data_IF_423177503459
#
_entry.id   IF_423177503459
#
_cell.length_a   1.000
_cell.length_b   1.000
_cell.length_c   1.000
_cell.angle_alpha   90.00
_cell.angle_beta   90.00
_cell.angle_gamma   90.00
#
_symmetry.space_group_name_H-M   'P 1'
#
loop_
_entity.id
_entity.type
_entity.pdbx_description
1 polymer ?
#
# COMPACT_ATOMS: atom_id res chain seq x y z
N UNK A 1 -28.91 -1.79 -30.44
CA UNK A 1 -28.37 -2.41 -29.14
C UNK A 1 -26.91 -1.97 -28.73
N UNK A 2 -26.55 -2.06 -27.03
CA UNK A 2 -25.24 -1.62 -27.15
C UNK A 2 -24.38 -2.57 -27.80
N UNK A 3 -22.83 -2.53 -28.13
CA UNK A 3 -21.82 -3.46 -28.36
C UNK A 3 -21.40 -3.92 -26.52
N UNK A 4 -21.56 -5.50 -26.53
CA UNK A 4 -20.32 -6.23 -25.69
C UNK A 4 -19.08 -5.50 -25.40
N UNK A 5 -18.91 -5.16 -26.35
CA UNK A 5 -17.34 -4.21 -25.64
C UNK A 5 -18.04 -3.04 -24.86
N UNK A 6 -19.14 -2.28 -25.39
CA UNK A 6 -19.11 -1.19 -24.59
C UNK A 6 -19.79 -1.36 -23.09
N UNK A 7 -20.42 -2.63 -23.11
CA UNK A 7 -21.09 -3.12 -21.71
C UNK A 7 -19.63 -3.15 -20.99
N UNK A 8 -19.05 -3.81 -21.42
CA UNK A 8 -17.65 -4.65 -20.21
C UNK A 8 -16.66 -3.11 -20.32
N UNK A 9 -16.59 -2.28 -21.08
CA UNK A 9 -16.24 -1.34 -20.93
C UNK A 9 -16.70 -0.27 -19.88
N UNK A 10 -17.99 -0.05 -20.05
CA UNK A 10 -18.70 0.84 -18.53
C UNK A 10 -18.74 0.30 -17.24
N UNK A 11 -18.39 -1.22 -17.10
CA UNK A 11 -17.85 -2.24 -16.14
C UNK A 11 -16.68 -1.55 -15.30
N UNK A 12 -16.21 -1.95 -16.44
CA UNK A 12 -14.07 -1.42 -16.00
C UNK A 12 -14.16 -0.17 -15.99
N UNK A 13 -15.02 1.12 -16.48
CA UNK A 13 -14.87 2.15 -16.09
C UNK A 13 -15.73 2.29 -14.48
N UNK A 14 -16.63 1.54 -14.24
CA UNK A 14 -17.17 1.53 -12.87
C UNK A 14 -16.03 1.53 -11.99
N UNK A 15 -15.52 0.13 -12.14
CA UNK A 15 -14.91 -0.73 -10.94
C UNK A 15 -13.33 -0.04 -10.92
N UNK A 16 -12.54 0.41 -11.74
CA UNK A 16 -11.74 1.12 -11.91
C UNK A 16 -11.92 2.51 -11.48
N UNK A 17 -13.07 3.70 -11.72
CA UNK A 17 -13.09 4.48 -10.19
C UNK A 17 -12.59 4.37 -8.59
N UNK A 18 -13.82 3.30 -8.82
CA UNK A 18 -13.81 2.68 -7.45
C UNK A 18 -12.62 2.45 -6.73
N UNK A 19 -11.38 1.94 -7.69
CA UNK A 19 -9.69 1.33 -7.28
C UNK A 19 -9.14 3.33 -6.85
N UNK A 20 -10.00 3.78 -8.07
CA UNK A 20 -8.86 5.31 -7.61
C UNK A 20 -9.70 6.22 -7.23
N UNK A 21 -10.61 5.50 -6.26
CA UNK A 21 -11.59 5.99 -5.07
C UNK A 21 -10.91 5.99 -3.74
N UNK A 22 -10.23 4.46 -3.71
CA UNK A 22 -9.85 3.70 -2.19
C UNK A 22 -8.72 4.78 -1.30
N UNK A 23 -7.86 5.74 -2.11
CA UNK A 23 -7.12 6.61 -1.00
C UNK A 23 -7.74 7.72 -0.45
N UNK A 24 -9.00 7.48 -0.90
CA UNK A 24 -10.03 9.20 -0.54
C UNK A 24 -9.68 8.94 1.36
N UNK A 25 -10.22 8.12 1.60
CA UNK A 25 -9.95 7.89 3.24
C UNK A 25 -8.92 8.15 3.73
N UNK A 26 -7.61 7.72 3.04
CA UNK A 26 -6.49 8.35 3.51
C UNK A 26 -6.21 9.61 3.55
N UNK A 27 -6.61 10.53 2.40
CA UNK A 27 -6.06 11.58 2.19
C UNK A 27 -6.82 12.57 2.83
N UNK A 28 -8.48 12.28 3.29
CA UNK A 28 -9.14 12.91 4.42
C UNK A 28 -8.09 12.96 5.66
N UNK A 29 -7.59 11.79 6.06
CA UNK A 29 -6.98 12.12 7.05
C UNK A 29 -5.94 12.87 6.99
N UNK A 30 -4.84 12.73 6.26
CA UNK A 30 -3.79 13.54 5.62
C UNK A 30 -4.32 15.18 5.51
N UNK A 31 -5.23 15.26 5.59
CA UNK A 31 -5.98 16.80 5.68
C UNK A 31 -6.51 17.02 6.66
N UNK A 32 -7.36 16.28 7.44
CA UNK A 32 -7.13 16.36 8.59
C UNK A 32 -5.84 16.69 9.74
N UNK A 33 -5.27 15.89 9.42
CA UNK A 33 -4.07 16.04 10.51
C UNK A 33 -2.67 16.63 10.14
N UNK A 34 -3.38 17.82 9.03
CA UNK A 34 -2.53 18.61 8.11
C UNK A 34 -0.71 17.62 8.21
N UNK A 35 -0.78 16.48 7.70
CA UNK A 35 0.60 15.08 7.78
C UNK A 35 0.42 14.55 6.90
N UNK A 36 0.99 14.30 6.16
CA UNK A 36 1.61 12.48 5.15
C UNK A 36 1.75 12.15 6.29
N UNK A 37 2.20 12.05 7.53
CA UNK A 37 3.22 10.79 8.00
C UNK A 37 3.80 10.11 7.56
N UNK A 38 4.03 9.27 7.81
CA UNK A 38 4.85 7.99 6.48
C UNK A 38 4.16 7.38 4.93
N UNK A 39 3.52 8.14 5.17
CA UNK A 39 2.88 7.95 3.55
C UNK A 39 3.29 8.39 2.66
N UNK A 40 3.98 7.29 1.55
CA UNK A 40 5.10 7.69 0.11
C UNK A 40 3.65 8.42 -0.56
N UNK A 41 4.29 9.69 -1.82
CA UNK A 41 3.72 10.09 -2.82
C UNK A 41 3.95 9.37 -4.12
N UNK A 42 5.07 8.47 -4.22
CA UNK A 42 5.29 7.96 -5.06
C UNK A 42 4.20 7.47 -6.35
N UNK A 43 3.42 6.37 -5.82
CA UNK A 43 2.17 5.77 -6.22
C UNK A 43 1.26 6.48 -6.92
N UNK A 44 1.02 7.53 -6.42
CA UNK A 44 0.03 8.51 -7.05
C UNK A 44 0.42 9.61 -8.08
N UNK A 45 2.16 10.10 -8.18
CA UNK A 45 2.95 10.52 -8.90
C UNK A 45 2.74 9.66 -10.47
N UNK A 46 3.13 7.95 -9.93
CA UNK A 46 3.38 6.86 -11.06
C UNK A 46 1.96 6.70 -11.70
N UNK A 47 1.00 7.07 -11.06
CA UNK A 47 -0.24 5.98 -11.29
C UNK A 47 -0.90 7.72 -12.11
N UNK A 48 -0.56 9.03 -11.71
CA UNK A 48 -1.21 10.18 -12.69
C UNK A 48 -0.52 10.26 -13.91
N UNK A 49 1.05 9.77 -14.14
CA UNK A 49 1.72 9.35 -15.20
C UNK A 49 1.36 8.95 -15.87
N UNK A 50 1.04 7.74 -15.49
CA UNK A 50 0.48 6.22 -16.19
C UNK A 50 -1.15 6.95 -17.05
N UNK A 51 -1.98 7.53 -16.03
CA UNK A 51 -3.42 7.41 -16.39
C UNK A 51 -3.60 8.61 -17.72
N UNK A 52 -2.07 9.46 -17.37
CA UNK A 52 -2.39 10.74 -18.28
C UNK A 52 -1.73 10.05 -19.97
N UNK A 53 -1.60 9.31 -19.76
CA UNK A 53 -0.23 8.52 -21.39
C UNK A 53 -1.74 7.71 -21.67
N UNK A 54 -2.60 6.78 -20.62
CA UNK A 54 -3.63 6.37 -21.05
C UNK A 54 -4.55 7.22 -21.68
N UNK A 55 -4.66 8.39 -21.28
CA UNK A 55 -5.76 9.16 -21.60
C UNK A 55 -5.51 10.03 -23.09
N UNK A 56 -3.83 10.05 -23.33
CA UNK A 56 -3.58 10.62 -24.63
C UNK A 56 -3.65 9.57 -25.61
N UNK A 57 -3.24 7.97 -25.55
CA UNK A 57 -3.43 6.75 -25.99
C UNK A 57 -4.83 6.96 -26.51
N UNK A 58 -5.56 7.12 -25.75
CA UNK A 58 -7.19 6.53 -25.92
C UNK A 58 -7.64 7.89 -26.77
N UNK A 59 -7.28 8.95 -26.71
CA UNK A 59 -7.90 10.54 -27.66
C UNK A 59 -7.65 9.66 -29.07
N UNK A 60 -5.97 9.28 -28.94
CA UNK A 60 -5.57 8.82 -30.32
C UNK A 60 -6.19 7.54 -30.97
N UNK A 61 -6.65 6.73 -30.25
CA UNK A 61 -7.55 5.72 -30.42
C UNK A 61 -9.05 6.13 -30.81
N UNK A 62 -9.38 5.38 -32.16
CA UNK A 62 -10.81 5.66 -32.76
C UNK A 62 -12.13 5.07 -31.63
N UNK A 63 -11.33 3.89 -31.33
CA UNK A 63 -12.40 3.14 -30.09
C UNK A 63 -11.79 3.31 -29.06
N UNK A 64 -11.21 4.32 -28.27
CA UNK A 64 -10.47 4.93 -27.24
C UNK A 64 -11.34 5.45 -25.69
N UNK A 65 -12.96 5.94 -26.70
CA UNK A 65 -13.43 6.59 -25.52
C UNK A 65 -13.81 6.18 -24.07
N UNK A 66 -13.80 4.81 -23.94
CA UNK A 66 -14.06 4.46 -22.57
C UNK A 66 -12.60 4.09 -22.03
N UNK A 67 -11.13 4.40 -22.83
CA UNK A 67 -9.81 4.42 -21.99
C UNK A 67 -9.94 5.82 -21.61
N UNK A 68 -10.32 6.84 -22.29
CA UNK A 68 -10.21 8.27 -22.10
C UNK A 68 -10.96 8.36 -20.98
N UNK A 69 -12.27 7.93 -21.10
CA UNK A 69 -13.53 8.47 -19.45
C UNK A 69 -12.73 7.57 -18.27
N UNK A 70 -12.13 6.71 -18.31
CA UNK A 70 -11.73 6.08 -17.15
C UNK A 70 -10.16 6.73 -16.74
N UNK A 71 -9.13 6.75 -17.59
CA UNK A 71 -8.40 7.03 -17.57
C UNK A 71 -8.12 8.90 -17.09
N UNK A 72 -9.50 9.80 -17.57
CA UNK A 72 -9.16 10.82 -17.40
C UNK A 72 -9.68 11.09 -15.83
N UNK A 73 -10.25 10.52 -15.54
CA UNK A 73 -11.00 10.14 -14.09
C UNK A 73 -10.07 9.82 -13.23
N UNK A 74 -9.35 8.92 -13.54
CA UNK A 74 -8.24 8.51 -13.00
C UNK A 74 -7.49 9.75 -12.39
N UNK A 75 -6.71 10.59 -13.93
CA UNK A 75 -6.00 11.74 -13.67
C UNK A 75 -6.34 12.62 -13.13
N UNK A 76 -7.65 12.88 -13.08
CA UNK A 76 -7.91 13.40 -12.34
C UNK A 76 -8.10 13.38 -10.57
N UNK A 77 -7.90 12.50 -10.10
CA UNK A 77 -8.15 11.71 -8.73
C UNK A 77 -6.52 11.77 -8.23
N UNK A 78 -5.85 11.11 -9.65
CA UNK A 78 -4.12 10.97 -8.76
C UNK A 78 -3.88 12.64 -8.79
N UNK A 79 -4.29 13.59 -9.97
CA UNK A 79 -3.78 14.98 -9.49
C UNK A 79 -4.43 15.65 -7.94
N UNK A 80 -5.64 15.09 -7.64
CA UNK A 80 -5.75 16.01 -6.43
C UNK A 80 -5.08 15.32 -5.58
N UNK A 81 -4.83 13.97 -4.99
CA UNK A 81 -4.02 13.05 -4.31
C UNK A 81 -2.51 14.11 -4.17
N UNK A 82 -2.01 13.73 -5.07
CA UNK A 82 -0.91 14.63 -6.17
C UNK A 82 -0.70 16.14 -5.37
N UNK A 83 -1.37 17.03 -5.53
CA UNK A 83 -1.53 18.07 -4.80
C UNK A 83 -1.71 18.51 -3.13
N UNK A 84 -2.52 17.37 -2.85
CA UNK A 84 -2.87 16.96 -1.42
C UNK A 84 -1.86 17.37 -0.51
N UNK A 85 -0.90 15.61 -1.30
CA UNK A 85 0.38 15.63 -1.03
C UNK A 85 1.55 16.63 -1.12
N UNK A 86 1.72 17.83 -1.63
CA UNK A 86 2.47 18.42 -2.22
C UNK A 86 1.96 19.61 -1.16
N UNK A 87 1.14 19.39 -0.42
CA UNK A 87 0.29 20.90 0.42
C UNK A 87 0.70 20.23 2.05
N UNK A 88 0.71 19.46 2.40
CA UNK A 88 0.99 18.83 3.51
C UNK A 88 1.87 17.96 4.20
N UNK A 89 2.70 17.97 3.32
CA UNK A 89 3.86 16.99 3.35
C UNK A 89 4.91 17.77 4.49
N UNK A 90 5.89 17.10 4.70
CA UNK A 90 7.27 17.71 5.39
C UNK A 90 7.91 18.01 3.93
N UNK A 91 9.10 19.34 4.46
CA UNK A 91 9.77 20.07 3.43
C UNK A 91 10.44 18.97 2.93
N UNK A 92 11.14 18.42 2.85
CA UNK A 92 12.26 17.23 2.28
C UNK A 92 11.42 16.84 1.90
N UNK A 93 10.08 15.46 2.08
CA UNK A 93 9.58 14.95 1.13
C UNK A 93 8.55 15.85 0.78
N UNK A 94 8.34 16.81 0.20
CA UNK A 94 7.86 18.23 -0.41
C UNK A 94 8.68 17.99 -1.52
N UNK A 95 9.64 19.05 -1.43
CA UNK A 95 10.90 18.31 -2.85
C UNK A 95 11.23 17.56 -3.24
N UNK A 96 11.31 16.41 -3.21
CA UNK A 96 11.08 15.05 -3.68
C UNK A 96 10.51 14.59 -4.01
N UNK A 97 9.23 14.76 -3.56
CA UNK A 97 7.65 14.51 -4.20
C UNK A 97 7.73 15.58 -5.66
N UNK A 98 7.81 16.60 -5.27
CA UNK A 98 7.87 18.17 -6.45
C UNK A 98 8.72 17.88 -7.85
N UNK A 99 9.79 17.71 -7.04
CA UNK A 99 10.81 16.74 -8.34
C UNK A 99 10.59 16.33 -9.18
N UNK A 100 9.81 14.70 -8.15
CA UNK A 100 9.85 13.41 -9.35
C UNK A 100 8.89 14.08 -10.19
N UNK A 101 7.35 14.76 -9.87
CA UNK A 101 6.37 14.87 -10.48
C UNK A 101 6.90 16.14 -12.14
N UNK A 102 8.14 17.39 -11.39
CA UNK A 102 8.17 17.99 -12.53
C UNK A 102 8.90 17.07 -13.48
N UNK A 103 9.79 16.14 -12.94
CA UNK A 103 10.34 14.95 -14.03
C UNK A 103 9.94 14.11 -14.82
N UNK A 104 8.86 13.58 -14.28
CA UNK A 104 8.07 12.14 -14.78
C UNK A 104 6.59 12.69 -15.36
N UNK A 105 6.13 13.63 -14.49
CA UNK A 105 4.73 14.48 -15.21
C UNK A 105 4.47 15.40 -16.34
N UNK A 106 5.61 16.41 -16.15
CA UNK A 106 5.92 17.34 -16.69
C UNK A 106 6.78 16.70 -17.86
N UNK A 107 7.71 17.01 -17.49
CA UNK A 107 9.09 16.45 -18.30
C UNK A 107 9.26 15.01 -19.46
N UNK A 108 8.91 13.85 -18.80
CA UNK A 108 8.69 12.70 -19.60
C UNK A 108 7.37 12.55 -20.46
N UNK A 109 5.85 13.31 -19.06
CA UNK A 109 4.93 13.08 -20.09
C UNK A 109 5.18 14.13 -21.75
N UNK A 110 5.32 15.56 -21.29
CA UNK A 110 5.27 16.34 -22.06
C UNK A 110 6.27 15.87 -23.57
N UNK A 111 7.95 15.43 -23.03
CA UNK A 111 8.49 14.84 -24.17
C UNK A 111 8.02 13.55 -24.93
N UNK A 112 6.87 13.09 -24.11
CA UNK A 112 5.94 11.69 -24.86
C UNK A 112 5.32 12.44 -25.89
N UNK A 113 4.76 13.50 -25.29
CA UNK A 113 3.28 14.43 -26.44
C UNK A 113 4.46 15.44 -27.13
N UNK A 114 4.95 15.26 -27.08
CA UNK A 114 5.97 16.69 -28.25
C UNK A 114 6.45 15.34 -29.03
N UNK A 115 7.17 14.04 -28.73
CA UNK A 115 8.14 13.12 -29.81
C UNK A 115 6.96 12.91 -30.51
N UNK A 116 5.24 12.57 -30.28
CA UNK A 116 4.49 11.66 -30.78
C UNK A 116 3.97 12.60 -32.00
N UNK A 117 3.98 13.98 -31.33
CA UNK A 117 2.96 14.81 -32.61
C UNK A 117 4.20 15.29 -33.62
N UNK A 118 5.53 15.31 -33.18
CA UNK A 118 6.44 16.15 -34.07
C UNK A 118 7.04 14.86 -35.12
N UNK A 119 7.72 13.85 -34.27
CA UNK A 119 8.36 12.93 -34.88
C UNK A 119 7.33 11.49 -35.71
N UNK A 120 6.09 11.09 -35.14
CA UNK A 120 5.57 10.09 -35.74
C UNK A 120 4.54 10.74 -36.71
N UNK A 121 3.65 10.16 -37.17
CA UNK A 121 2.60 10.23 -37.92
C UNK A 121 1.83 8.64 -38.48
N UNK A 122 0.53 9.56 -38.73
CA UNK A 122 -0.45 8.40 -39.24
C UNK A 122 -0.19 6.77 -37.52
N UNK A 123 -1.03 5.57 -38.03
CA UNK A 123 -0.96 4.44 -36.98
C UNK A 123 0.42 4.22 -36.62
N UNK A 124 1.64 4.54 -36.34
CA UNK A 124 3.14 5.22 -35.61
C UNK A 124 3.12 5.64 -34.38
N UNK A 125 2.19 6.62 -34.29
CA UNK A 125 1.83 7.44 -33.05
C UNK A 125 1.32 6.31 -31.91
N UNK A 126 0.54 5.93 -32.74
CA UNK A 126 -0.68 5.15 -31.40
C UNK A 126 0.44 3.73 -31.29
N UNK A 127 1.25 2.93 -32.25
CA UNK A 127 2.17 2.00 -31.62
C UNK A 127 3.04 2.12 -30.73
N UNK A 128 3.83 3.64 -30.98
CA UNK A 128 4.49 4.09 -29.80
C UNK A 128 4.13 4.30 -28.41
N UNK A 129 2.91 5.24 -28.53
CA UNK A 129 2.25 5.42 -27.30
C UNK A 129 1.84 4.18 -26.29
N UNK A 130 1.09 3.59 -26.98
CA UNK A 130 0.80 1.88 -26.50
C UNK A 130 1.55 1.22 -25.99
N UNK A 131 3.27 1.05 -26.71
CA UNK A 131 4.53 0.63 -26.21
C UNK A 131 4.62 1.15 -24.57
N UNK A 132 4.58 2.81 -24.67
CA UNK A 132 5.36 3.16 -23.21
C UNK A 132 4.41 2.86 -22.44
N UNK A 133 2.99 3.28 -22.82
CA UNK A 133 1.97 3.12 -22.02
C UNK A 133 1.70 1.20 -21.21
N UNK A 134 1.97 0.10 -22.18
CA UNK A 134 2.37 -1.17 -21.66
C UNK A 134 3.09 -1.18 -20.37
N UNK A 135 4.88 -0.70 -21.08
CA UNK A 135 5.85 -0.39 -20.49
C UNK A 135 5.74 -0.37 -19.10
N UNK A 136 5.04 1.06 -18.84
CA UNK A 136 5.08 1.61 -17.94
C UNK A 136 3.67 0.94 -16.83
N UNK A 137 3.29 0.33 -17.44
CA UNK A 137 2.11 -0.49 -17.08
C UNK A 137 2.64 -1.38 -15.76
N UNK A 138 3.52 -2.25 -16.66
CA UNK A 138 3.94 -3.57 -16.45
C UNK A 138 5.31 -3.63 -15.55
N UNK A 139 5.79 -2.21 -15.70
CA UNK A 139 6.73 -1.56 -14.36
C UNK A 139 5.90 -1.24 -13.48
N UNK A 140 4.71 -0.90 -13.21
CA UNK A 140 4.08 -0.68 -11.83
C UNK A 140 3.33 -1.77 -10.90
N UNK A 141 3.57 -3.05 -12.09
CA UNK A 141 3.48 -3.81 -11.23
C UNK A 141 4.66 -4.48 -10.25
N UNK A 142 6.00 -3.82 -10.39
CA UNK A 142 6.80 -4.22 -9.50
C UNK A 142 6.19 -4.23 -7.83
N UNK A 143 5.39 -3.38 -7.73
CA UNK A 143 4.93 -2.71 -5.98
C UNK A 143 4.27 -4.07 -5.90
N UNK A 144 3.11 -4.71 -5.93
CA UNK A 144 1.97 -5.95 -6.44
C UNK A 144 3.17 -6.89 -5.77
N UNK A 145 4.17 -6.89 -6.68
CA UNK A 145 5.12 -8.09 -6.97
C UNK A 145 5.98 -8.33 -5.40
N UNK A 146 6.21 -6.97 -4.83
CA UNK A 146 6.82 -6.62 -3.76
C UNK A 146 6.37 -6.88 -2.84
N UNK A 147 4.78 -6.42 -2.65
CA UNK A 147 4.39 -7.04 -1.94
C UNK A 147 4.15 -8.33 -1.24
N UNK A 148 3.48 -9.53 -2.32
CA UNK A 148 3.65 -10.86 -2.53
C UNK A 148 4.64 -11.46 -1.93
N UNK A 149 5.77 -10.31 -2.20
CA UNK A 149 7.19 -11.35 -1.74
C UNK A 149 7.43 -11.23 0.04
N UNK A 150 6.42 -9.99 0.28
CA UNK A 150 6.82 -9.46 2.00
C UNK A 150 5.90 -10.75 2.88
N UNK A 151 4.30 -11.03 2.23
CA UNK A 151 3.44 -11.58 2.65
C UNK A 151 4.54 -13.35 2.65
N UNK A 152 5.05 -13.48 1.58
CA UNK A 152 5.33 -15.06 1.82
C UNK A 152 6.83 -15.04 3.08
N UNK A 153 7.56 -13.95 3.43
CA UNK A 153 8.39 -13.67 3.82
C UNK A 153 8.04 -13.73 5.13
N UNK A 154 6.87 -13.11 5.71
CA UNK A 154 6.43 -12.36 6.71
C UNK A 154 5.46 -13.30 7.41
N UNK A 155 4.85 -14.25 6.81
CA UNK A 155 3.48 -15.08 6.75
C UNK A 155 2.65 -14.42 7.35
N UNK A 156 2.08 -13.11 7.19
CA UNK A 156 1.14 -11.98 6.94
C UNK A 156 0.65 -11.48 6.12
N UNK A 157 -0.67 -11.52 5.73
CA UNK A 157 -1.66 -10.75 4.82
C UNK A 157 -1.60 -9.17 5.41
N UNK A 158 -1.08 -8.49 6.28
CA UNK A 158 -1.27 -7.21 7.05
C UNK A 158 -1.23 -6.16 6.36
N UNK A 159 -0.31 -6.01 4.84
CA UNK A 159 -0.17 -5.38 3.86
C UNK A 159 -0.87 -5.32 3.26
N UNK A 160 -1.87 -6.05 2.85
CA UNK A 160 -2.70 -6.76 1.58
C UNK A 160 -4.04 -6.82 1.63
N UNK A 161 -4.82 -5.87 1.90
CA UNK A 161 -5.90 -5.79 2.18
C UNK A 161 -6.79 -6.93 0.69
N UNK A 162 -7.80 -7.25 1.02
CA UNK A 162 -8.72 -8.44 0.60
C UNK A 162 -9.21 -7.96 -0.99
N UNK A 163 -9.92 -6.77 -0.32
CA UNK A 163 -11.04 -6.24 -1.29
C UNK A 163 -10.28 -5.17 -2.30
N UNK A 164 -9.32 -4.83 -1.90
CA UNK A 164 -8.24 -4.25 -2.71
C UNK A 164 -7.89 -4.97 -3.97
N UNK A 165 -7.43 -6.23 -3.71
CA UNK A 165 -6.50 -7.13 -4.20
C UNK A 165 -7.80 -7.84 -5.29
N UNK A 166 -9.26 -7.78 -4.90
CA UNK A 166 -10.14 -8.60 -5.36
C UNK A 166 -10.41 -8.20 -6.54
N UNK A 167 -10.86 -6.22 -6.24
CA UNK A 167 -11.09 -5.48 -7.48
C UNK A 167 -10.01 -4.70 -8.55
N UNK A 168 -8.75 -4.61 -8.15
CA UNK A 168 -7.40 -4.81 -8.63
C UNK A 168 -7.53 -6.00 -9.66
N UNK A 169 -7.72 -7.58 -9.26
CA UNK A 169 -8.31 -8.58 -9.75
C UNK A 169 -9.24 -8.17 -10.93
N UNK A 170 -10.78 -7.65 -10.61
CA UNK A 170 -11.53 -7.73 -11.27
C UNK A 170 -11.31 -6.68 -12.07
N UNK A 171 -10.62 -5.66 -11.64
CA UNK A 171 -10.15 -4.63 -13.25
C UNK A 171 -9.10 -4.68 -14.11
N UNK A 172 -8.42 -5.65 -13.76
CA UNK A 172 -7.41 -6.65 -14.84
C UNK A 172 -8.41 -7.46 -16.28
N UNK A 173 -9.30 -8.19 -14.93
CA UNK A 173 -10.27 -9.48 -16.23
C UNK A 173 -10.84 -8.38 -16.45
N UNK A 174 -11.19 -7.44 -16.50
CA UNK A 174 -12.12 -7.08 -17.17
C UNK A 174 -11.61 -5.72 -18.12
N UNK A 175 -10.72 -5.51 -18.06
CA UNK A 175 -9.89 -4.76 -19.05
C UNK A 175 -8.61 -5.40 -20.20
N UNK A 176 -8.86 -6.45 -20.00
CA UNK A 176 -8.12 -7.48 -20.55
C UNK A 176 -9.31 -8.49 -21.59
N UNK A 177 -10.89 -8.41 -21.15
CA UNK A 177 -11.76 -8.91 -21.71
C UNK A 177 -11.97 -7.65 -22.72
N UNK A 178 -11.79 -6.40 -22.14
CA UNK A 178 -12.54 -5.60 -23.05
C UNK A 178 -11.32 -5.52 -23.86
N UNK A 179 -9.80 -5.55 -23.94
CA UNK A 179 -8.96 -5.54 -24.83
C UNK A 179 -8.84 -6.58 -25.77
N UNK A 180 -9.52 -8.10 -25.68
CA UNK A 180 -10.15 -8.77 -26.70
C UNK A 180 -11.02 -8.18 -27.42
N UNK A 181 -11.50 -8.02 -27.03
CA UNK A 181 -12.97 -7.13 -28.01
C UNK A 181 -12.38 -6.29 -28.79
N UNK A 182 -12.11 -5.35 -28.06
CA UNK A 182 -11.16 -4.36 -29.23
C UNK A 182 -10.69 -4.85 -30.16
N UNK A 183 -9.66 -5.71 -29.63
CA UNK A 183 -8.35 -6.27 -30.33
C UNK A 183 -7.40 -5.64 -30.39
N UNK A 184 -6.85 -4.49 -29.71
CA UNK A 184 -6.11 -3.97 -28.93
C UNK A 184 -5.17 -4.59 -28.05
N UNK A 185 -3.82 -5.06 -28.62
CA UNK A 185 -3.13 -5.50 -27.83
C UNK A 185 -1.95 -5.15 -26.98
N UNK A 186 -1.89 -3.29 -27.09
CA UNK A 186 -1.39 -2.96 -26.00
C UNK A 186 -2.18 -2.75 -25.11
N UNK A 187 -3.45 -2.27 -24.65
CA UNK A 187 -4.07 -2.85 -23.35
C UNK A 187 -4.46 -3.98 -23.51
N UNK A 188 -4.36 -5.26 -23.59
CA UNK A 188 -4.92 -6.64 -23.43
C UNK A 188 -3.41 -7.06 -22.88
N UNK A 189 -2.26 -6.65 -23.13
CA UNK A 189 -0.78 -7.79 -22.70
C UNK A 189 -0.53 -6.97 -21.25
N UNK A 190 -0.49 -5.80 -20.74
CA UNK A 190 -0.70 -5.36 -19.76
C UNK A 190 -1.44 -5.34 -18.21
N UNK A 191 -2.81 -5.45 -19.07
CA UNK A 191 -4.02 -6.23 -18.25
C UNK A 191 -3.81 -7.79 -17.91
N UNK A 192 -3.48 -8.36 -18.42
CA UNK A 192 -3.20 -9.74 -18.28
C UNK A 192 -2.43 -10.51 -17.94
N UNK A 193 -1.49 -10.00 -17.36
CA UNK A 193 -0.52 -10.06 -16.83
C UNK A 193 -0.46 -9.41 -15.31
N UNK A 194 -1.31 -8.15 -15.07
CA UNK A 194 -1.95 -7.72 -13.93
C UNK A 194 -3.17 -8.66 -13.55
N UNK A 195 -4.06 -9.63 -14.40
CA UNK A 195 -4.76 -10.34 -13.79
C UNK A 195 -4.49 -11.65 -13.73
N UNK A 196 -3.26 -12.04 -14.00
CA UNK A 196 -2.50 -13.22 -13.61
C UNK A 196 -1.74 -13.38 -12.21
N UNK A 197 -1.11 -11.73 -12.06
CA UNK A 197 -0.39 -11.36 -10.73
C UNK A 197 -1.91 -11.23 -9.54
N UNK A 198 -3.09 -10.56 -9.88
CA UNK A 198 -3.94 -10.37 -9.15
C UNK A 198 -4.51 -11.63 -8.75
N UNK A 199 -4.87 -12.63 -9.68
CA UNK A 199 -4.90 -13.84 -9.05
C UNK A 199 -4.37 -14.80 -8.28
N UNK A 200 -2.68 -14.45 -8.68
CA UNK A 200 -1.60 -14.74 -7.25
C UNK A 200 -1.87 -14.28 -5.90
N UNK A 201 -1.98 -12.78 -6.18
CA UNK A 201 -2.48 -12.23 -4.66
C UNK A 201 -3.16 -12.74 -3.98
N UNK A 202 -4.96 -12.75 -4.80
CA UNK A 202 -6.02 -13.76 -4.13
C UNK A 202 -5.63 -14.92 -3.43
N UNK A 203 -4.74 -15.89 -4.20
CA UNK A 203 -4.14 -17.32 -3.77
C UNK A 203 -3.48 -17.05 -2.20
N UNK A 204 -2.44 -16.32 -2.68
CA UNK A 204 -1.54 -16.19 -1.70
C UNK A 204 -2.12 -15.08 -0.14
N UNK A 205 -3.61 -14.51 -0.37
CA UNK A 205 -4.15 -14.08 0.37
C UNK A 205 -4.66 -15.31 1.71
N UNK A 206 -5.41 -16.03 0.45
CA UNK A 206 -6.23 -17.11 1.16
C UNK A 206 -5.35 -18.39 1.51
N UNK A 207 -4.37 -18.50 0.96
CA UNK A 207 -3.32 -19.12 2.05
C UNK A 207 -2.95 -18.70 3.62
N UNK A 208 -2.96 -17.44 3.78
CA UNK A 208 -1.52 -17.14 4.55
C UNK A 208 -2.87 -16.17 5.49
N UNK A 209 -3.98 -16.28 5.42
CA UNK A 209 -5.05 -15.61 6.11
C UNK A 209 -5.34 -16.88 6.75
N UNK A 210 -5.72 -18.09 6.40
CA UNK A 210 -6.10 -19.17 7.01
C UNK A 210 -4.83 -19.90 7.97
N UNK A 211 -3.54 -19.49 8.01
CA UNK A 211 -2.74 -20.40 8.83
C UNK A 211 -2.87 -19.07 10.40
N UNK A 212 -2.71 -18.03 9.98
CA UNK A 212 -2.82 -17.04 11.00
C UNK A 212 -4.16 -17.87 11.92
N UNK A 213 -5.69 -18.15 11.21
CA UNK A 213 -6.60 -18.37 12.24
C UNK A 213 -6.23 -19.98 12.69
N UNK A 214 -5.57 -20.81 12.01
CA UNK A 214 -5.08 -22.16 12.80
C UNK A 214 -4.05 -21.38 13.82
N UNK A 215 -2.91 -21.01 13.71
CA UNK A 215 -2.08 -20.77 14.65
C UNK A 215 -2.53 -20.11 15.86
N UNK A 216 -3.56 -18.86 15.73
CA UNK A 216 -4.44 -18.26 16.53
C UNK A 216 -5.36 -19.08 17.50
N UNK A 217 -5.96 -20.35 16.78
CA UNK A 217 -6.51 -21.37 17.73
C UNK A 217 -5.65 -22.18 18.27
N UNK A 218 -4.53 -22.49 18.05
CA UNK A 218 -3.42 -23.18 18.47
C UNK A 218 -2.93 -22.71 19.88
N UNK A 219 -2.34 -21.16 19.99
CA UNK A 219 -2.39 -20.56 20.78
C UNK A 219 -3.09 -20.06 22.06
N UNK A 220 -4.58 -20.05 21.72
CA UNK A 220 -5.45 -20.04 22.43
C UNK A 220 -6.06 -22.03 23.60
N UNK A 221 -5.97 -22.68 22.88
CA UNK A 221 -6.01 -24.45 23.21
C UNK A 221 -4.70 -24.33 24.35
N UNK A 222 -3.22 -23.87 23.71
CA UNK A 222 -2.25 -24.30 24.57
C UNK A 222 -2.05 -23.01 25.97
N UNK A 223 -2.96 -22.18 25.77
CA UNK A 223 -2.77 -20.70 27.34
C UNK A 223 -4.38 -21.47 27.93
N UNK A 224 -5.27 -22.18 27.70
CA UNK A 224 -6.12 -22.63 28.28
C UNK A 224 -6.03 -23.94 29.12
N UNK A 225 -4.95 -24.39 28.12
CA UNK A 225 -4.88 -25.69 29.10
C UNK A 225 -4.24 -26.22 30.88
N UNK A 226 -3.82 -25.04 30.96
CA UNK A 226 -2.81 -24.97 32.51
C UNK A 226 -3.46 -24.62 33.55
N UNK A 227 -4.59 -24.12 33.55
CA UNK A 227 -5.78 -23.98 34.68
C UNK A 227 -6.13 -24.70 35.37
N UNK A 228 -6.47 -26.52 34.97
CA UNK A 228 -7.08 -26.95 35.81
C UNK A 228 -6.30 -28.41 36.46
N UNK A 229 -5.14 -27.89 36.90
CA UNK A 229 -4.44 -28.85 37.74
C UNK A 229 -4.00 -28.31 39.20
N UNK A 230 -5.03 -27.46 39.82
CA UNK A 230 -5.27 -27.66 41.51
C UNK A 230 -6.32 -27.47 42.15
N UNK A 231 -7.02 -28.06 42.14
CA UNK A 231 -8.44 -28.44 43.48
C UNK A 231 -8.51 -29.81 43.84
N UNK A 232 -7.99 -30.37 44.56
CA UNK A 232 -8.08 -31.63 45.45
C UNK A 232 -8.81 -31.17 46.55
N UNK A 233 -9.72 -31.82 47.17
CA UNK A 233 -10.10 -32.23 48.45
C UNK A 233 -11.25 -31.13 48.93
N UNK A 234 -12.07 -32.00 49.15
CA UNK A 234 -13.34 -31.68 50.64
C UNK A 234 -13.62 -30.64 51.20
N UNK A 235 -14.53 -30.69 51.67
CA UNK A 235 -16.30 -31.48 52.19
C UNK A 235 -17.75 -30.58 51.54
N UNK A 236 -18.62 -31.35 51.64
CA UNK A 236 -19.93 -31.69 52.15
C UNK A 236 -21.02 -30.53 53.03
N UNK A 237 -21.85 -31.08 52.22
CA UNK A 237 -23.52 -30.33 52.88
C UNK A 237 -23.87 -29.07 52.62
N UNK A 238 -25.19 -28.95 52.07
CA UNK A 238 -26.52 -29.36 51.72
C UNK A 238 -27.69 -28.58 51.47
N UNK A 239 -28.71 -28.87 51.14
CA UNK A 239 -30.25 -28.51 50.94
C UNK A 239 -30.24 -27.38 50.01
N UNK A 240 -31.70 -27.94 48.81
CA UNK A 240 -33.07 -27.71 48.46
C UNK A 240 -32.96 -25.94 48.57
N UNK A 241 -33.26 -25.12 47.86
CA UNK A 241 -34.84 -24.81 47.12
C UNK A 241 -34.95 -24.57 46.10
N UNK A 242 -36.14 -24.75 45.13
CA UNK A 242 -36.99 -24.33 43.67
C UNK A 242 -37.23 -22.65 44.00
N UNK A 243 -37.06 -22.25 42.80
CA UNK A 243 -37.97 -21.59 41.80
C UNK A 243 -37.56 -20.23 41.16
N UNK A 244 -38.07 -20.94 39.69
CA UNK A 244 -38.24 -20.17 38.67
C UNK A 244 -38.58 -18.70 38.78
N UNK A 245 -37.92 -17.79 38.38
CA UNK A 245 -38.52 -16.31 37.61
C UNK A 245 -37.83 -15.95 36.42
N UNK A 246 -38.76 -15.15 35.15
CA UNK A 246 -38.10 -14.97 34.25
C UNK A 246 -37.92 -13.22 34.42
N UNK A 247 -36.76 -12.80 33.60
CA UNK A 247 -37.06 -11.42 33.33
C UNK A 247 -36.16 -10.85 33.88
N UNK A 248 -34.82 -10.17 33.71
CA UNK A 248 -33.50 -8.94 33.97
C UNK A 248 -34.23 -8.17 32.92
N UNK A 249 -34.83 -7.20 33.95
CA UNK A 249 -35.01 -5.20 33.01
C UNK A 249 -34.22 -4.81 34.01
N UNK A 250 -33.13 -3.39 33.44
CA UNK A 250 -32.80 -2.07 33.90
C UNK A 250 -31.71 -2.21 34.37
N UNK A 251 -30.67 -1.96 34.33
CA UNK A 251 -29.41 -0.84 34.77
C UNK A 251 -29.54 -0.89 36.05
N UNK A 252 -28.07 -0.82 36.87
CA UNK A 252 -26.99 0.46 36.66
C UNK A 252 -26.06 0.05 37.62
N UNK A 253 -25.20 0.34 37.04
CA UNK A 253 -23.75 0.66 37.94
C UNK A 253 -22.57 -0.17 38.09
N UNK A 254 -21.62 -0.60 37.18
CA UNK A 254 -20.95 -1.27 37.54
C UNK A 254 -19.76 -0.34 37.36
N UNK A 255 -18.47 -0.55 38.18
CA UNK A 255 -17.16 -0.01 38.57
C UNK A 255 -16.07 0.09 37.90
N UNK A 256 -15.70 1.56 37.19
CA UNK A 256 -14.23 1.73 36.75
C UNK A 256 -13.12 0.94 37.29
N UNK A 257 -12.35 0.17 36.51
CA UNK A 257 -11.32 -0.65 36.64
C UNK A 257 -10.36 0.40 37.04
N UNK A 258 -9.47 0.31 38.07
CA UNK A 258 -8.70 1.25 38.54
C UNK A 258 -7.01 0.43 37.79
N UNK A 259 -6.52 1.33 36.91
CA UNK A 259 -5.34 1.54 36.43
C UNK A 259 -4.36 1.51 37.28
N UNK A 260 -3.65 0.61 38.30
CA UNK A 260 -2.49 1.18 38.48
C UNK A 260 -1.49 -0.17 38.11
N UNK A 261 -0.68 0.01 37.52
CA UNK A 261 0.79 -0.15 37.33
C UNK A 261 1.51 0.89 36.44
N UNK A 262 2.09 1.85 37.11
CA UNK A 262 3.09 2.77 36.49
C UNK A 262 4.63 1.92 36.92
N UNK A 263 5.64 2.52 35.81
CA UNK A 263 6.60 1.55 35.88
C UNK A 263 7.20 0.43 35.25
N UNK A 264 7.48 0.02 34.11
CA UNK A 264 8.72 -0.73 33.88
C UNK A 264 9.20 -0.60 32.11
N UNK A 265 8.17 0.09 31.34
CA UNK A 265 8.87 0.41 30.06
C UNK A 265 9.88 1.00 29.82
N UNK A 266 10.25 2.67 30.65
CA UNK A 266 11.07 3.11 30.39
C UNK A 266 12.85 2.81 30.63
N UNK A 267 13.19 1.84 30.96
CA UNK A 267 14.27 1.13 31.12
C UNK A 267 14.92 0.11 30.26
N UNK A 268 14.42 -0.17 29.42
CA UNK A 268 14.48 -1.39 28.32
C UNK A 268 15.00 -0.81 26.80
N UNK A 269 14.52 0.08 26.88
CA UNK A 269 14.64 1.00 25.12
C UNK A 269 16.22 1.63 25.54
N UNK A 270 16.55 2.53 26.54
CA UNK A 270 17.94 3.00 26.17
C UNK A 270 19.23 2.10 27.04
N UNK A 271 19.12 0.52 26.48
CA UNK A 271 19.74 -0.45 26.86
C UNK A 271 20.28 -1.51 25.41
N UNK A 272 19.42 -1.54 24.55
CA UNK A 272 19.91 -2.23 22.99
C UNK A 272 20.40 -1.19 22.25
N UNK A 273 21.78 -0.26 22.60
CA UNK A 273 22.89 -0.44 22.09
C UNK A 273 22.57 -0.92 20.62
N UNK A 274 22.68 0.30 19.53
CA UNK A 274 23.80 0.69 18.67
C UNK A 274 24.91 -0.04 19.16
N UNK A 275 25.60 -0.54 17.57
CA UNK A 275 25.90 -1.38 17.02
C UNK A 275 27.27 -0.63 16.49
N UNK A 276 28.20 -0.41 16.91
CA UNK A 276 29.60 0.21 17.11
C UNK A 276 30.09 -0.11 15.29
N UNK A 277 29.89 0.66 14.44
CA UNK A 277 30.86 0.83 13.27
C UNK A 277 31.83 2.24 13.18
N UNK A 278 32.34 2.70 14.41
CA UNK A 278 33.07 3.65 14.23
C UNK A 278 33.96 3.50 15.48
N UNK A 279 34.77 2.67 15.52
CA UNK A 279 35.65 2.63 16.62
C UNK A 279 37.35 1.89 15.84
N UNK A 280 37.86 2.15 14.62
CA UNK A 280 39.16 1.58 14.17
C UNK A 280 39.85 3.39 13.89
N UNK A 281 40.36 3.69 15.02
CA UNK A 281 41.33 4.73 15.15
C UNK A 281 41.54 5.16 16.73
N UNK A 282 42.10 4.71 18.52
CA UNK A 282 43.16 4.70 17.55
C UNK A 282 43.98 4.29 19.70
N UNK A 283 44.67 3.42 19.52
CA UNK A 283 44.78 3.39 21.05
C UNK A 283 45.60 4.17 21.81
N UNK A 284 45.64 4.39 23.20
CA UNK A 284 46.69 5.53 23.74
C UNK A 284 47.83 4.50 24.64
N UNK A 285 49.08 4.86 24.52
CA UNK A 285 49.74 3.95 25.30
C UNK A 285 50.61 4.75 26.07
N UNK A 286 50.89 5.57 27.29
CA UNK A 286 52.15 5.46 28.31
C UNK A 286 52.86 6.86 28.02
N UNK A 287 52.29 7.46 28.98
CA UNK A 287 53.05 8.59 30.24
C UNK A 287 54.87 8.53 29.71
N UNK A 288 55.31 9.91 29.79
CA UNK A 288 56.27 10.30 30.53
C UNK A 288 56.67 11.74 29.60
N UNK A 289 56.71 13.18 30.53
CA UNK A 289 57.93 14.34 31.04
C UNK A 289 57.90 14.97 30.10
N UNK A 290 58.14 16.11 30.58
CA UNK A 290 58.90 17.49 30.84
C UNK A 290 59.64 17.94 29.23
N UNK A 291 59.09 19.14 29.67
CA UNK A 291 60.71 20.86 29.52
C UNK A 291 60.20 20.84 27.48
N UNK A 292 59.40 22.16 27.53
CA UNK A 292 60.10 23.52 27.72
C UNK A 292 61.45 23.80 26.40
N UNK A 293 61.14 24.91 25.90
CA UNK A 293 62.59 25.49 24.99
C UNK A 293 61.62 26.02 23.36
N UNK A 294 60.91 27.32 23.64
CA UNK A 294 61.58 28.41 22.14
C UNK A 294 61.57 27.86 20.71
N UNK A 295 61.14 28.90 19.81
CA UNK A 295 60.64 29.33 18.17
C UNK A 295 62.23 29.47 17.72
N UNK A 296 62.55 29.06 16.56
CA UNK A 296 62.78 29.79 15.42
C UNK A 296 62.97 28.58 13.98
N UNK A 297 62.62 29.48 12.77
CA UNK A 297 62.81 29.40 11.29
C UNK A 297 63.92 28.35 10.92
N UNK A 298 64.70 28.29 9.46
CA UNK A 298 63.58 29.05 8.36
C UNK A 298 62.89 27.98 7.47
#
# INVERSE_FOLDING_TARGET
>A
MASLSFIIGIIGNIISILVFASPIKTFWWVVKKKSTENYKGVPYITTFLSTSLWTFYGIMNPDGLLVVTVNGAGAIFQLIYVVLFLVYAPKDKKVKTAKLVAILDVGFLGAVIALTRLAFHGTMRLTFVGIICAGLTIGMYASPLSVMRTVIKTKSVEYMPFLLSFFLFLNAGVWSAYALLVKDIYIGVPNAIGFILGSAQLILYLMYNNKKSAEAIEEEEEGGGSAHLVKGGIEMHSVEDNLNNRSLNKWKSLPKPNFSRQHSMQKIIKTLSLTPYELQSSWPLHESDIEEGNPDLP
#
